data_IF_013163515454
#
_entry.id   IF_013163515454
#
_cell.length_a   1.000
_cell.length_b   1.000
_cell.length_c   1.000
_cell.angle_alpha   90.00
_cell.angle_beta   90.00
_cell.angle_gamma   90.00
#
_symmetry.space_group_name_H-M   'P 1'
#
loop_
_entity.id
_entity.type
_entity.pdbx_description
1 polymer ?
#
# COMPACT_ATOMS: atom_id res chain seq x y z
N UNK A 1 -15.00 -14.92 5.03
CA UNK A 1 -15.14 -14.44 5.23
C UNK A 1 -13.96 -13.22 6.18
N UNK A 2 -14.42 -12.00 6.44
CA UNK A 2 -12.78 -11.10 7.03
C UNK A 2 -13.05 -11.18 8.27
N UNK A 3 -12.07 -11.66 8.83
CA UNK A 3 -11.75 -11.26 10.41
C UNK A 3 -10.45 -10.56 10.86
N UNK A 4 -10.73 -10.18 12.32
CA UNK A 4 -9.61 -9.14 12.24
C UNK A 4 -8.99 -10.09 13.28
N UNK A 5 -7.75 -9.79 12.54
CA UNK A 5 -6.66 -10.63 12.81
C UNK A 5 -6.22 -10.07 14.31
N UNK A 6 -5.19 -8.85 14.11
CA UNK A 6 -5.07 -8.37 15.54
C UNK A 6 -4.88 -6.90 15.04
N UNK A 7 -5.13 -6.08 16.78
CA UNK A 7 -4.63 -4.43 16.83
C UNK A 7 -3.55 -4.16 17.34
N UNK A 8 -3.12 -3.59 17.24
CA UNK A 8 -1.98 -2.73 17.72
C UNK A 8 -2.00 -1.27 17.89
N UNK A 9 -1.88 -0.94 19.41
CA UNK A 9 -1.87 0.99 19.61
C UNK A 9 -1.25 1.44 19.68
N UNK A 10 -0.27 2.81 19.21
CA UNK A 10 0.58 3.50 19.93
C UNK A 10 0.90 4.39 19.48
N UNK A 11 1.12 5.59 20.34
CA UNK A 11 1.57 6.94 19.70
C UNK A 11 0.64 7.23 18.84
N UNK A 12 -0.54 7.03 18.87
CA UNK A 12 -1.77 8.29 18.46
C UNK A 12 -1.90 7.12 17.06
N UNK A 13 -1.49 6.22 16.95
CA UNK A 13 -1.65 5.24 15.86
C UNK A 13 -2.43 4.19 15.99
N UNK A 14 -3.63 3.46 15.63
CA UNK A 14 -4.06 1.75 15.75
C UNK A 14 -3.72 1.15 14.00
N UNK A 15 -3.22 -0.09 14.35
CA UNK A 15 -3.06 -0.78 13.47
C UNK A 15 -3.93 -1.93 13.00
N UNK A 16 -4.72 -2.29 12.19
CA UNK A 16 -5.84 -2.62 12.11
C UNK A 16 -5.15 -3.86 10.97
N UNK A 17 -5.37 -5.24 11.76
CA UNK A 17 -4.65 -6.14 10.73
C UNK A 17 -6.19 -7.13 10.65
N UNK A 18 -6.45 -7.30 9.45
CA UNK A 18 -7.54 -8.02 8.48
C UNK A 18 -7.25 -8.73 8.21
N UNK A 19 -8.31 -10.45 8.03
CA UNK A 19 -7.44 -11.75 6.80
C UNK A 19 -9.10 -12.08 6.53
N UNK A 20 -8.72 -12.15 5.11
CA UNK A 20 -9.62 -12.94 4.43
C UNK A 20 -9.00 -14.22 3.61
N UNK A 21 -8.88 -15.53 4.38
CA UNK A 21 -8.38 -16.73 3.85
C UNK A 21 -7.18 -16.34 4.01
N UNK A 22 -6.09 -16.30 3.43
CA UNK A 22 -4.61 -16.09 2.81
C UNK A 22 -4.06 -14.40 2.91
N UNK A 23 -5.39 -14.06 2.25
CA UNK A 23 -4.89 -12.34 1.95
C UNK A 23 -5.26 -12.28 3.49
N UNK A 24 -3.87 -10.95 3.62
CA UNK A 24 -3.82 -10.28 5.57
C UNK A 24 -3.62 -8.50 4.58
N UNK A 25 -4.84 -7.46 5.36
CA UNK A 25 -4.79 -6.26 5.27
C UNK A 25 -4.44 -5.48 6.21
N UNK A 26 -3.65 -4.29 6.06
CA UNK A 26 -3.85 -3.43 7.21
C UNK A 26 -3.85 -2.43 6.70
N UNK A 27 -4.76 -1.60 8.16
CA UNK A 27 -5.47 -0.92 7.89
C UNK A 27 -4.88 -0.22 8.64
N UNK A 28 -4.29 1.45 8.84
CA UNK A 28 -3.86 2.59 9.68
C UNK A 28 -4.50 3.34 9.98
N UNK A 29 -5.48 3.68 11.16
CA UNK A 29 -6.05 4.47 11.66
C UNK A 29 -6.28 5.38 13.00
N UNK A 30 -6.37 6.76 13.04
CA UNK A 30 -6.12 7.46 14.37
C UNK A 30 -6.71 6.19 15.21
N UNK A 31 -5.42 6.49 16.58
CA UNK A 31 -6.45 5.68 18.17
C UNK A 31 -7.14 6.48 18.35
N UNK A 32 -8.22 5.40 19.24
CA UNK A 32 -10.00 5.80 19.04
C UNK A 32 -10.87 5.11 18.07
N UNK A 33 -10.24 5.76 16.70
CA UNK A 33 -11.31 5.81 15.85
C UNK A 33 -11.84 4.73 15.22
N UNK A 34 -10.87 3.43 15.63
CA UNK A 34 -11.52 1.72 14.91
C UNK A 34 -12.97 1.39 15.36
N UNK A 35 -13.81 2.00 16.34
CA UNK A 35 -15.33 1.77 15.71
C UNK A 35 -15.81 2.29 15.11
N UNK A 36 -15.36 3.35 14.40
CA UNK A 36 -16.04 3.87 12.96
C UNK A 36 -15.58 3.46 11.74
N UNK A 37 -15.20 2.16 11.78
CA UNK A 37 -14.81 1.61 10.33
C UNK A 37 -15.73 1.02 9.81
N UNK A 38 -16.90 2.04 8.85
CA UNK A 38 -18.27 1.58 8.41
C UNK A 38 -17.76 -0.02 7.30
N UNK A 39 -16.58 0.05 6.62
CA UNK A 39 -16.08 -0.76 5.36
C UNK A 39 -16.20 -2.21 5.92
N UNK A 40 -17.29 -3.09 5.77
CA UNK A 40 -17.44 -4.64 5.89
C UNK A 40 -16.77 -5.28 4.32
N UNK A 41 -17.70 -4.49 3.40
CA UNK A 41 -17.80 -5.25 2.00
C UNK A 41 -16.58 -5.29 1.31
N UNK A 42 -15.21 -4.46 1.12
CA UNK A 42 -14.55 -4.23 0.19
C UNK A 42 -13.77 -5.74 0.80
N UNK A 43 -12.98 -6.35 -0.74
CA UNK A 43 -12.18 -7.24 -0.63
C UNK A 43 -10.75 -7.08 0.14
N UNK A 44 -10.27 -7.34 1.01
CA UNK A 44 -9.25 -7.51 1.66
C UNK A 44 -8.37 -7.35 0.83
N UNK A 45 -7.39 -5.95 0.93
CA UNK A 45 -6.09 -5.39 0.16
C UNK A 45 -4.93 -6.18 0.51
N UNK A 46 -4.14 -6.80 -0.56
CA UNK A 46 -3.31 -7.54 0.06
C UNK A 46 -1.70 -6.73 0.70
N UNK A 47 -1.31 -7.43 1.78
CA UNK A 47 -0.54 -6.24 2.47
C UNK A 47 1.09 -6.02 2.01
N UNK A 48 0.95 -6.73 0.55
CA UNK A 48 2.75 -6.74 0.12
C UNK A 48 1.81 -7.11 -1.06
N UNK A 49 2.54 -5.82 -2.03
CA UNK A 49 2.58 -6.30 -3.70
C UNK A 49 3.70 -6.31 -3.86
N UNK A 50 4.05 -7.46 -4.97
CA UNK A 50 5.24 -7.66 -5.38
C UNK A 50 4.80 -8.33 -6.82
N UNK A 51 5.90 -8.23 -7.88
CA UNK A 51 5.71 -8.69 -9.01
C UNK A 51 7.07 -9.35 -9.71
N UNK A 52 7.05 -10.55 -10.43
CA UNK A 52 8.24 -11.44 -10.67
C UNK A 52 8.14 -11.29 -12.64
N UNK A 53 8.96 -11.26 -13.29
CA UNK A 53 9.18 -11.29 -14.50
C UNK A 53 8.61 -12.13 -15.33
N UNK A 54 8.31 -13.51 -14.33
CA UNK A 54 7.65 -14.41 -14.93
C UNK A 54 6.17 -14.66 -14.74
N UNK A 55 5.56 -13.73 -14.46
CA UNK A 55 4.26 -13.21 -13.68
C UNK A 55 3.36 -13.01 -15.14
N UNK A 56 2.59 -13.76 -15.30
CA UNK A 56 1.69 -13.41 -16.72
C UNK A 56 1.00 -12.07 -16.53
N UNK A 57 0.81 -11.37 -16.80
CA UNK A 57 -0.53 -9.89 -17.22
C UNK A 57 -1.71 -11.14 -16.73
N UNK A 58 -2.49 -10.62 -15.77
CA UNK A 58 -3.67 -10.85 -15.67
C UNK A 58 -4.74 -10.79 -16.46
N UNK A 59 -5.93 -11.54 -17.21
CA UNK A 59 -6.56 -11.71 -18.01
C UNK A 59 -7.77 -11.51 -17.57
N UNK A 60 -7.79 -9.89 -17.30
CA UNK A 60 -8.82 -9.28 -17.25
C UNK A 60 -9.42 -8.06 -18.11
N UNK A 61 -10.26 -7.45 -17.60
CA UNK A 61 -10.10 -6.03 -18.64
C UNK A 61 -9.61 -5.20 -18.54
N UNK A 62 -8.99 -4.93 -17.01
CA UNK A 62 -8.57 -3.77 -16.61
C UNK A 62 -6.94 -4.63 -16.72
N UNK A 63 -6.86 -5.92 -16.96
CA UNK A 63 -5.17 -6.47 -16.74
C UNK A 63 -4.24 -5.52 -17.60
N UNK A 64 -3.08 -5.63 -16.96
CA UNK A 64 -1.88 -5.09 -17.02
C UNK A 64 -2.23 -3.70 -17.45
N UNK A 65 -2.80 -2.64 -17.08
CA UNK A 65 -2.57 -1.09 -16.25
C UNK A 65 -2.06 -0.96 -15.19
N UNK A 66 -1.80 -2.32 -14.41
CA UNK A 66 -1.13 -2.31 -12.85
C UNK A 66 0.04 -3.39 -12.73
N UNK A 67 1.00 -3.15 -12.22
CA UNK A 67 1.85 -4.09 -11.25
C UNK A 67 1.02 -5.11 -10.29
N UNK A 68 0.12 -4.82 -9.37
CA UNK A 68 -0.24 -4.71 -8.30
C UNK A 68 -1.25 -6.06 -8.49
N UNK A 69 -1.64 -6.89 -7.75
CA UNK A 69 -2.66 -8.07 -7.07
C UNK A 69 -1.94 -8.80 -8.47
N UNK A 70 -0.58 -9.40 -8.78
CA UNK A 70 -0.10 -10.19 -9.73
C UNK A 70 -0.24 -11.66 -9.25
N UNK A 71 -0.15 -12.47 -10.23
CA UNK A 71 0.07 -14.09 -10.03
C UNK A 71 0.77 -14.47 -8.53
N UNK A 72 1.83 -13.39 -8.51
CA UNK A 72 2.93 -14.03 -7.19
C UNK A 72 2.02 -13.66 -6.37
N UNK A 73 1.10 -12.45 -5.94
CA UNK A 73 0.54 -11.86 -4.90
C UNK A 73 -0.61 -12.99 -4.55
N UNK A 74 -1.51 -13.47 -5.68
CA UNK A 74 -2.55 -14.26 -5.40
C UNK A 74 -1.84 -15.51 -4.90
N UNK A 75 -0.77 -15.96 -5.19
CA UNK A 75 -0.36 -17.04 -4.78
C UNK A 75 0.31 -16.97 -3.20
N UNK A 76 0.41 -15.70 -2.39
CA UNK A 76 0.82 -15.67 -1.17
C UNK A 76 0.15 -16.45 -0.03
N UNK A 77 0.49 -17.05 1.00
CA UNK A 77 -0.47 -17.59 2.11
C UNK A 77 0.65 -17.38 2.75
N UNK A 78 -0.73 -16.43 3.63
CA UNK A 78 -0.59 -16.51 5.63
C UNK A 78 0.33 -17.23 6.18
N UNK A 79 1.81 -17.47 6.88
CA UNK A 79 2.06 -18.58 7.56
C UNK A 79 1.99 -17.85 9.78
N UNK A 80 2.25 -16.79 9.51
CA UNK A 80 1.84 -15.96 10.69
C UNK A 80 2.50 -14.57 11.10
N UNK A 81 1.57 -14.00 12.16
CA UNK A 81 2.24 -12.91 13.03
C UNK A 81 2.54 -13.22 14.35
N UNK A 82 3.45 -12.19 14.16
CA UNK A 82 4.37 -12.09 15.85
C UNK A 82 4.28 -10.36 16.26
N UNK A 83 4.14 -10.08 17.68
CA UNK A 83 4.15 -8.87 18.12
C UNK A 83 5.49 -9.03 18.92
N UNK A 84 6.39 -7.65 19.18
CA UNK A 84 7.50 -7.25 20.41
C UNK A 84 6.67 -5.75 21.29
N UNK A 85 6.59 -5.91 22.22
CA UNK A 85 5.79 -4.72 22.43
C UNK A 85 6.65 -4.29 23.82
N UNK A 86 7.66 -2.74 23.92
CA UNK A 86 8.04 -2.57 24.96
C UNK A 86 7.91 -0.90 25.00
N UNK A 87 8.27 -0.12 26.20
CA UNK A 87 7.65 1.12 26.75
C UNK A 87 7.58 1.81 25.11
N UNK A 88 8.93 2.14 23.92
CA UNK A 88 8.72 2.77 23.30
C UNK A 88 8.52 2.41 21.92
N UNK A 89 8.25 1.39 21.84
CA UNK A 89 7.31 1.01 20.40
C UNK A 89 7.18 -0.36 20.11
N UNK A 90 6.30 -1.10 19.74
CA UNK A 90 5.84 -1.92 19.28
C UNK A 90 6.16 -2.71 17.48
N UNK A 91 6.81 -3.77 17.60
CA UNK A 91 7.42 -4.16 15.99
C UNK A 91 6.39 -5.30 16.10
N UNK A 92 5.38 -5.61 15.11
CA UNK A 92 4.69 -6.27 14.27
C UNK A 92 5.12 -6.97 13.11
N UNK A 93 5.53 -8.70 13.31
CA UNK A 93 5.93 -9.14 12.13
C UNK A 93 5.16 -9.96 11.48
N UNK A 94 4.70 -9.82 10.30
CA UNK A 94 3.98 -10.66 9.34
C UNK A 94 4.53 -11.45 8.37
N UNK A 95 4.59 -13.16 8.44
CA UNK A 95 4.90 -13.69 7.29
C UNK A 95 4.25 -14.58 5.98
N UNK A 96 4.87 -14.48 4.94
CA UNK A 96 3.73 -14.95 4.12
C UNK A 96 4.88 -16.06 3.33
N UNK A 97 4.56 -16.82 2.70
CA UNK A 97 5.15 -17.70 1.35
C UNK A 97 4.68 -17.88 0.27
N UNK A 98 5.13 -18.38 -0.64
CA UNK A 98 4.40 -18.59 -2.09
C UNK A 98 4.59 -20.32 -2.57
N UNK A 99 3.86 -20.60 -2.98
CA UNK A 99 4.55 -21.81 -3.72
C UNK A 99 6.06 -22.42 -4.45
N UNK A 100 6.42 -21.60 -4.99
CA UNK A 100 8.02 -21.08 -5.63
C UNK A 100 8.95 -21.45 -4.55
N UNK A 101 8.58 -20.97 -2.94
CA UNK A 101 9.90 -21.20 -2.25
C UNK A 101 10.18 -19.29 -2.05
N UNK A 102 9.59 -18.91 -2.28
CA UNK A 102 9.69 -17.44 -1.50
C UNK A 102 9.09 -17.26 -0.73
N UNK A 103 9.57 -16.56 0.52
CA UNK A 103 8.85 -15.95 1.72
C UNK A 103 9.50 -14.26 1.75
N UNK A 104 8.17 -14.08 2.40
CA UNK A 104 7.90 -12.77 2.67
C UNK A 104 7.68 -12.03 4.05
N UNK A 105 8.31 -11.24 4.82
CA UNK A 105 8.23 -10.15 6.10
C UNK A 105 7.84 -9.33 5.74
N UNK A 106 6.82 -8.65 6.54
CA UNK A 106 6.26 -7.38 6.62
C UNK A 106 6.75 -7.09 8.02
N UNK A 107 6.72 -6.39 8.54
CA UNK A 107 8.03 -5.82 9.47
C UNK A 107 7.16 -4.32 9.62
N UNK A 108 6.16 -4.16 10.62
CA UNK A 108 5.57 -3.01 11.25
C UNK A 108 6.02 -2.49 12.15
N UNK A 109 6.28 -1.12 12.35
CA UNK A 109 6.95 -0.56 13.93
C UNK A 109 6.24 0.35 14.24
N UNK A 110 5.47 0.38 15.40
CA UNK A 110 4.82 1.57 15.98
C UNK A 110 5.78 2.73 16.87
N UNK A 111 5.56 3.82 16.85
CA UNK A 111 6.79 4.81 18.43
C UNK A 111 5.55 4.97 18.99
N UNK A 112 5.94 4.92 20.49
CA UNK A 112 4.91 5.44 21.70
C UNK A 112 5.10 7.19 21.42
N UNK A 113 6.07 8.01 20.70
CA UNK A 113 6.57 9.22 21.01
C UNK A 113 5.72 10.06 19.94
N UNK A 114 5.61 9.45 18.49
CA UNK A 114 5.22 9.48 17.10
C UNK A 114 4.14 8.96 16.50
N UNK A 115 3.06 9.96 15.99
CA UNK A 115 1.75 8.79 15.25
C UNK A 115 2.60 8.70 13.53
N UNK A 116 3.61 8.14 14.08
CA UNK A 116 4.29 7.47 12.59
C UNK A 116 4.70 6.09 12.67
N UNK A 117 4.20 5.37 11.11
CA UNK A 117 4.79 4.21 11.93
C UNK A 117 5.73 3.99 10.45
N UNK A 118 6.94 2.87 10.82
CA UNK A 118 7.60 2.52 9.64
C UNK A 118 7.64 1.03 9.23
N UNK A 119 7.68 0.55 7.88
CA UNK A 119 7.26 -0.62 7.30
C UNK A 119 8.61 -0.56 6.62
N UNK A 120 9.03 -2.38 6.55
CA UNK A 120 9.81 -2.55 5.76
C UNK A 120 9.33 -3.78 5.11
N UNK A 121 9.59 -4.32 4.19
CA UNK A 121 9.41 -5.71 3.70
C UNK A 121 10.88 -6.35 3.28
N UNK A 122 10.58 -7.42 3.37
CA UNK A 122 11.72 -8.34 3.05
C UNK A 122 11.41 -9.84 2.61
N UNK A 123 11.71 -9.39 1.19
CA UNK A 123 11.88 -11.24 -0.06
C UNK A 123 13.36 -12.02 0.14
N UNK A 124 12.67 -13.21 0.50
CA UNK A 124 14.13 -14.12 0.83
C UNK A 124 13.77 -15.10 -0.13
N UNK A 125 14.14 -15.89 -1.55
CA UNK A 125 14.21 -16.92 -2.31
C UNK A 125 14.75 -18.09 -1.15
N UNK A 126 14.22 -19.10 -0.52
CA UNK A 126 14.66 -20.38 -0.22
C UNK A 126 14.06 -21.22 -0.77
N UNK A 127 14.12 -21.38 -1.99
CA UNK A 127 13.68 -22.68 -3.40
C UNK A 127 14.99 -22.71 -3.83
N UNK A 128 14.84 -23.85 -4.81
CA UNK A 128 16.19 -23.67 -5.43
C UNK A 128 16.55 -23.15 -7.21
N UNK A 129 15.51 -22.47 -7.63
CA UNK A 129 14.96 -21.44 -8.65
C UNK A 129 15.34 -19.94 -8.55
N UNK A 130 16.17 -19.75 -9.81
CA UNK A 130 15.92 -18.46 -9.54
C UNK A 130 15.25 -17.50 -10.00
N UNK A 131 14.60 -16.68 -9.57
CA UNK A 131 13.81 -15.42 -10.08
C UNK A 131 13.93 -14.05 -9.82
N UNK A 132 13.58 -13.46 -10.99
CA UNK A 132 13.68 -11.89 -11.04
C UNK A 132 12.79 -11.14 -10.91
N UNK A 133 12.90 -9.81 -9.71
CA UNK A 133 11.85 -8.96 -9.34
C UNK A 133 11.83 -7.60 -9.80
N UNK A 134 10.48 -7.48 -9.93
CA UNK A 134 9.97 -6.61 -11.07
C UNK A 134 9.65 -5.25 -10.28
N UNK A 135 9.14 -5.68 -9.20
CA UNK A 135 8.44 -4.77 -7.95
C UNK A 135 8.03 -5.57 -6.37
N UNK A 136 8.30 -4.41 -5.66
CA UNK A 136 8.12 -5.32 -3.93
C UNK A 136 7.75 -3.82 -3.46
N UNK A 137 6.35 -3.97 -3.26
CA UNK A 137 6.28 -2.55 -2.09
C UNK A 137 6.90 -2.75 -0.92
N UNK A 138 7.54 -1.74 -0.61
CA UNK A 138 7.82 -1.62 0.77
C UNK A 138 6.87 -1.01 1.82
N UNK A 139 5.51 -0.82 1.31
CA UNK A 139 4.07 -1.13 2.12
C UNK A 139 3.01 -1.01 1.32
N UNK A 140 1.76 -1.42 1.86
CA UNK A 140 0.46 -1.47 0.95
C UNK A 140 -0.38 -1.22 2.13
N UNK A 141 -1.01 0.40 2.06
CA UNK A 141 -2.36 1.02 3.05
C UNK A 141 -3.19 0.87 2.15
N UNK A 142 -4.28 0.02 2.41
CA UNK A 142 -5.45 -0.76 1.93
C UNK A 142 -6.60 0.21 2.47
N UNK A 143 -7.90 0.03 1.64
CA UNK A 143 -9.31 0.71 2.28
C UNK A 143 -8.90 1.97 3.10
N UNK A 144 -7.91 3.01 2.31
CA UNK A 144 -7.90 4.54 2.71
C UNK A 144 -9.39 5.29 2.66
N UNK A 145 -9.49 6.00 3.91
CA UNK A 145 -11.33 6.20 3.98
C UNK A 145 -11.68 5.03 4.23
N UNK A 146 -11.39 4.21 5.35
CA UNK A 146 -12.49 3.29 5.73
C UNK A 146 -13.52 3.55 6.73
N UNK A 147 -13.88 5.19 6.82
CA UNK A 147 -14.60 5.84 7.66
C UNK A 147 -16.05 5.52 6.95
N UNK A 148 -15.91 5.63 5.48
CA UNK A 148 -16.87 6.23 4.81
C UNK A 148 -17.53 5.23 4.13
N UNK A 149 -19.05 4.82 3.58
CA UNK A 149 -19.83 4.27 2.65
C UNK A 149 -19.50 4.07 1.62
N UNK A 150 -19.84 3.71 0.49
CA UNK A 150 -19.86 4.10 -0.74
C UNK A 150 -17.82 4.38 -1.70
N UNK A 151 -17.25 4.18 -0.84
CA UNK A 151 -15.49 4.69 -1.20
C UNK A 151 -15.28 5.79 -1.32
N UNK A 152 -15.67 6.67 -0.28
CA UNK A 152 -15.33 8.32 -0.26
C UNK A 152 -15.59 8.98 -1.56
N UNK A 153 -16.71 8.92 -2.15
CA UNK A 153 -16.79 9.87 -3.22
C UNK A 153 -16.88 11.21 -3.42
N UNK A 154 -16.15 12.18 -4.05
CA UNK A 154 -15.94 13.56 -3.78
C UNK A 154 -15.33 14.00 -2.74
N UNK A 155 -14.75 13.29 -1.21
CA UNK A 155 -14.31 13.59 -0.48
C UNK A 155 -12.45 13.57 -0.75
N UNK A 156 -11.91 12.81 -1.35
CA UNK A 156 -10.28 12.15 -0.83
C UNK A 156 -9.95 12.91 -1.97
N UNK A 157 -8.66 14.37 -1.44
CA UNK A 157 -7.65 14.77 -1.97
C UNK A 157 -5.88 13.83 -1.83
N UNK A 158 -5.52 14.07 -3.12
CA UNK A 158 -4.26 13.31 -3.28
C UNK A 158 -3.29 14.48 -3.22
N UNK A 159 -2.22 14.55 -2.50
CA UNK A 159 -1.21 15.68 -2.36
C UNK A 159 0.15 14.93 -2.60
N UNK A 160 0.48 15.14 -3.64
CA UNK A 160 2.21 15.03 -3.92
C UNK A 160 2.87 15.90 -3.80
N UNK A 161 4.27 16.07 -3.77
CA UNK A 161 5.63 16.63 -3.89
C UNK A 161 6.22 16.57 -5.64
N UNK A 162 5.63 17.42 -6.24
CA UNK A 162 6.89 17.54 -7.82
C UNK A 162 8.17 18.17 -7.27
N UNK A 163 9.61 17.71 -8.17
CA UNK A 163 10.22 18.04 -7.61
C UNK A 163 10.92 17.94 -9.13
N UNK A 164 11.77 20.01 -9.65
CA UNK A 164 12.58 19.93 -10.70
C UNK A 164 13.95 20.83 -10.12
N UNK A 165 14.54 20.72 -11.14
CA UNK A 165 15.50 22.23 -10.96
C UNK A 165 15.30 23.61 -10.26
N UNK A 166 15.43 23.95 -9.41
CA UNK A 166 15.18 24.96 -8.80
C UNK A 166 13.60 25.56 -8.42
N UNK A 167 12.68 24.15 -8.11
CA UNK A 167 11.38 24.58 -8.42
C UNK A 167 11.09 22.58 -7.80
N UNK A 168 11.79 22.72 -6.63
CA UNK A 168 11.82 21.10 -5.48
C UNK A 168 11.15 21.40 -4.73
N UNK A 169 9.97 20.26 -4.40
CA UNK A 169 9.41 20.67 -3.68
C UNK A 169 7.77 20.93 -3.49
N UNK A 170 7.22 21.21 -4.67
CA UNK A 170 5.96 22.04 -5.23
C UNK A 170 4.82 21.18 -4.69
N UNK A 171 4.04 21.61 -4.06
CA UNK A 171 3.03 20.79 -3.60
C UNK A 171 1.87 21.08 -4.86
N UNK A 172 1.25 20.08 -5.03
CA UNK A 172 0.14 19.86 -5.91
C UNK A 172 -0.91 18.75 -5.13
N UNK A 173 -2.34 19.32 -4.71
CA UNK A 173 -2.99 18.76 -4.41
C UNK A 173 -4.51 18.56 -5.55
N UNK A 174 -4.76 17.57 -5.95
CA UNK A 174 -5.59 17.15 -6.69
C UNK A 174 -6.82 16.02 -6.22
N UNK A 175 -8.31 16.41 -6.16
CA UNK A 175 -9.53 15.69 -6.35
C UNK A 175 -8.89 13.89 -6.98
N UNK A 176 -9.76 13.19 -6.41
CA UNK A 176 -9.58 11.16 -6.57
C UNK A 176 -10.25 11.75 -8.35
N UNK A 177 -11.20 12.07 -8.32
CA UNK A 177 -11.61 12.23 -9.61
C UNK A 177 -11.11 13.01 -10.89
N UNK A 178 -10.18 14.00 -10.22
CA UNK A 178 -9.14 14.51 -11.27
C UNK A 178 -8.21 13.90 -12.18
N UNK A 179 -7.93 12.73 -11.25
CA UNK A 179 -7.28 11.28 -11.43
C UNK A 179 -7.49 10.36 -12.07
N UNK A 180 -9.09 10.66 -12.08
CA UNK A 180 -10.21 9.54 -12.79
C UNK A 180 -9.88 8.09 -11.24
N UNK A 181 -9.58 8.18 -9.89
CA UNK A 181 -9.88 7.42 -9.38
C UNK A 181 -10.94 7.35 -8.20
N UNK A 182 -12.13 7.50 -9.31
CA UNK A 182 -13.41 7.37 -8.73
C UNK A 182 -14.17 6.39 -8.19
N UNK A 183 -15.12 6.22 -7.41
CA UNK A 183 -15.63 4.48 -7.41
C UNK A 183 -16.31 4.72 -9.04
N UNK A 184 -16.06 3.53 -9.84
CA UNK A 184 -16.78 2.98 -10.96
C UNK A 184 -17.57 2.16 -10.92
N UNK A 185 -17.67 1.24 -12.04
CA UNK A 185 -18.34 0.00 -12.27
C UNK A 185 -17.50 -1.07 -11.27
N UNK A 186 -18.00 -1.63 -10.24
CA UNK A 186 -17.73 -2.84 -9.79
C UNK A 186 -17.29 -4.27 -10.46
N UNK A 187 -15.65 -4.39 -10.59
CA UNK A 187 -15.24 -5.58 -11.11
C UNK A 187 -14.69 -4.72 -12.42
N UNK A 188 -15.15 -3.77 -12.82
CA UNK A 188 -14.58 -3.53 -14.17
C UNK A 188 -13.83 -1.72 -14.44
N UNK A 189 -13.63 -1.13 -12.99
CA UNK A 189 -13.25 0.10 -13.28
C UNK A 189 -11.74 -0.27 -12.07
N UNK A 190 -10.83 -0.43 -12.29
CA UNK A 190 -9.89 -0.53 -11.96
C UNK A 190 -8.70 0.38 -12.55
N UNK A 191 -8.75 1.85 -11.55
CA UNK A 191 -8.08 2.71 -12.59
C UNK A 191 -6.85 2.68 -11.08
N UNK A 192 -5.32 3.23 -11.90
CA UNK A 192 -4.80 3.95 -10.70
C UNK A 192 -3.11 4.99 -11.65
N UNK A 193 -3.31 5.57 -10.42
CA UNK A 193 -1.95 6.51 -10.82
C UNK A 193 -0.63 6.50 -10.26
N UNK A 194 0.38 6.18 -11.43
CA UNK A 194 1.66 5.82 -10.81
C UNK A 194 2.69 7.05 -11.07
N UNK A 195 3.46 7.00 -9.96
CA UNK A 195 4.55 8.11 -10.34
C UNK A 195 6.09 7.52 -9.60
N UNK A 196 6.99 7.94 -9.53
CA UNK A 196 7.95 7.56 -9.17
C UNK A 196 9.53 8.23 -9.83
N UNK A 197 10.67 7.60 -9.67
CA UNK A 197 11.83 7.91 -10.28
C UNK A 197 12.52 6.64 -10.64
N UNK A 198 13.41 6.85 -11.55
CA UNK A 198 14.20 5.47 -12.28
C UNK A 198 15.52 6.14 -12.04
N UNK A 199 16.49 5.00 -11.67
CA UNK A 199 17.59 5.24 -11.54
C UNK A 199 18.15 5.71 -10.18
N UNK A 200 19.28 6.36 -10.49
CA UNK A 200 20.44 6.92 -8.93
C UNK A 200 19.45 8.23 -8.81
N UNK A 201 18.72 9.01 -9.10
CA UNK A 201 18.31 10.57 -8.79
C UNK A 201 16.69 10.35 -7.99
N UNK A 202 16.58 10.24 -6.85
CA UNK A 202 15.05 9.87 -6.78
C UNK A 202 14.16 10.70 -6.69
N UNK A 203 14.84 11.92 -6.56
CA UNK A 203 13.88 13.22 -6.26
C UNK A 203 13.59 13.56 -7.87
N UNK A 204 13.84 12.84 -9.10
CA UNK A 204 13.59 13.64 -10.29
C UNK A 204 12.27 13.21 -10.41
N UNK A 205 11.17 14.64 -11.24
CA UNK A 205 9.74 14.61 -11.38
C UNK A 205 8.90 14.70 -10.06
N UNK A 206 8.90 13.91 -8.96
CA UNK A 206 8.27 14.02 -7.78
C UNK A 206 9.69 13.49 -6.77
N UNK A 207 9.06 14.13 -5.27
CA UNK A 207 9.58 13.52 -4.23
C UNK A 207 8.97 12.48 -3.68
N UNK A 208 9.56 11.48 -2.84
CA UNK A 208 8.86 9.83 -3.29
C UNK A 208 8.24 9.88 -1.51
N UNK A 209 7.23 10.99 -1.79
CA UNK A 209 5.70 11.38 -1.67
C UNK A 209 4.91 11.36 -1.81
N UNK A 210 3.81 10.84 -0.76
CA UNK A 210 2.04 10.88 -1.31
C UNK A 210 1.36 11.35 0.38
N UNK A 211 0.09 11.70 0.10
CA UNK A 211 -0.47 12.09 1.04
C UNK A 211 -2.00 11.76 0.78
N UNK A 212 -2.98 11.30 0.82
CA UNK A 212 -4.68 11.01 0.77
C UNK A 212 -5.31 11.65 1.51
N UNK A 213 -5.98 12.78 1.81
CA UNK A 213 -6.80 13.26 2.75
C UNK A 213 -8.28 12.91 2.79
N UNK A 214 -8.53 12.91 3.99
CA UNK A 214 -10.13 12.50 3.45
C UNK A 214 -10.84 13.87 4.31
N UNK A 215 -11.46 14.23 3.61
CA UNK A 215 -11.91 15.75 3.93
C UNK A 215 -13.15 15.22 4.62
N UNK A 216 -14.01 14.68 4.73
CA UNK A 216 -15.45 14.60 5.54
C UNK A 216 -14.92 14.02 6.67
N UNK A 217 -14.02 13.41 7.39
CA UNK A 217 -13.68 13.09 8.67
C UNK A 217 -12.26 13.38 9.22
N UNK A 218 -12.11 14.66 8.54
CA UNK A 218 -10.33 15.23 8.65
C UNK A 218 -8.86 14.32 8.86
N UNK A 219 -9.34 13.36 8.32
CA UNK A 219 -7.71 12.25 8.40
C UNK A 219 -7.00 11.89 6.86
N UNK A 220 -5.95 12.43 7.37
CA UNK A 220 -5.15 12.18 6.15
C UNK A 220 -4.00 10.95 6.49
N UNK A 221 -3.89 10.14 5.59
CA UNK A 221 -2.98 9.21 5.66
C UNK A 221 -1.57 9.85 4.46
N UNK A 222 -0.31 9.70 5.03
CA UNK A 222 0.43 10.02 4.14
C UNK A 222 1.68 9.20 4.50
N UNK A 223 2.59 8.99 3.17
CA UNK A 223 3.72 7.91 3.21
C UNK A 223 4.72 8.37 2.50
N UNK A 224 5.82 8.21 2.82
CA UNK A 224 7.46 8.67 2.05
C UNK A 224 7.83 7.01 1.99
N UNK A 225 9.05 6.73 0.83
CA UNK A 225 10.05 5.78 0.92
C UNK A 225 11.24 6.86 1.01
N UNK A 226 12.18 5.59 2.11
CA UNK A 226 13.75 6.08 2.10
C UNK A 226 14.66 5.65 0.61
N UNK A 227 14.05 4.70 -0.07
CA UNK A 227 14.61 4.49 -1.16
C UNK A 227 15.81 5.52 -1.98
N UNK A 228 17.01 4.86 -1.94
CA UNK A 228 18.25 5.98 -3.19
C UNK A 228 18.34 5.76 -4.50
N UNK A 229 17.40 4.76 -4.76
CA UNK A 229 17.36 4.13 -6.28
C UNK A 229 15.89 4.34 -7.34
N UNK A 230 16.11 3.70 -8.15
CA UNK A 230 14.41 3.83 -8.42
C UNK A 230 13.33 3.36 -7.17
N UNK A 231 12.34 3.91 -7.71
CA UNK A 231 11.23 3.82 -6.87
C UNK A 231 9.87 3.57 -7.58
N UNK A 232 8.71 3.62 -6.96
CA UNK A 232 7.21 3.75 -6.99
C UNK A 232 6.63 3.78 -6.32
N UNK A 233 5.53 4.88 -6.61
CA UNK A 233 3.95 5.07 -5.63
C UNK A 233 3.05 4.79 -6.54
N UNK A 234 2.07 3.83 -6.23
CA UNK A 234 1.04 3.73 -6.99
C UNK A 234 -0.35 4.01 -6.09
N UNK A 235 -1.05 4.95 -6.40
CA UNK A 235 -2.48 5.01 -6.13
C UNK A 235 -3.60 4.00 -6.77
N UNK A 236 -4.12 3.30 -6.67
CA UNK A 236 -4.98 2.13 -7.06
C UNK A 236 -6.13 2.28 -6.68
N UNK A 237 -7.81 2.44 -7.59
CA UNK A 237 -8.47 2.26 -6.74
C UNK A 237 -9.05 1.09 -7.80
N UNK A 238 -10.09 0.17 -7.06
CA UNK A 238 -10.70 -1.29 -7.29
C UNK A 238 -12.08 -0.86 -6.18
N UNK A 239 -12.78 -2.22 -6.42
CA UNK A 239 -13.58 -2.51 -5.67
C UNK A 239 -13.40 -3.11 -4.15
N UNK A 240 -11.71 -2.77 -3.61
CA UNK A 240 -11.60 -3.00 -2.37
C UNK A 240 -11.33 -1.74 -1.69
N UNK A 241 -11.88 -0.71 -2.63
CA UNK A 241 -11.39 1.01 -2.30
C UNK A 241 -10.13 1.77 -2.64
N UNK A 242 -9.57 2.79 -2.58
CA UNK A 242 -8.53 2.82 -2.60
C UNK A 242 -7.26 2.48 -1.80
N UNK A 243 -6.16 2.46 -2.48
CA UNK A 243 -5.70 1.85 -1.55
C UNK A 243 -3.83 2.59 -1.82
N UNK A 244 -2.81 2.72 -1.53
CA UNK A 244 -1.66 3.79 -1.91
C UNK A 244 -0.11 2.46 -1.73
N UNK A 245 0.26 2.12 -2.52
CA UNK A 245 1.44 1.47 -2.01
C UNK A 245 3.03 2.07 -2.99
N UNK A 246 4.13 1.96 -2.57
CA UNK A 246 4.90 2.46 -2.80
C UNK A 246 6.50 1.51 -2.26
N UNK A 247 7.76 1.25 -3.05
CA UNK A 247 8.54 0.53 -2.89
C UNK A 247 9.41 0.45 -4.35
N UNK A 248 10.18 -0.95 -4.06
CA UNK A 248 11.48 -0.53 -5.43
C UNK A 248 10.24 -0.89 -6.21
N UNK A 249 10.44 -0.75 -7.60
CA UNK A 249 10.49 -0.42 -9.11
C UNK A 249 11.36 -0.79 -9.61
N UNK A 250 11.99 -0.93 -10.90
CA UNK A 250 12.92 -1.20 -12.06
C UNK A 250 12.62 -0.84 -13.07
N UNK A 251 11.71 -0.61 -13.44
CA UNK A 251 11.16 0.02 -14.98
C UNK A 251 10.50 1.41 -15.19
N UNK A 252 10.57 2.22 -16.29
CA UNK A 252 10.09 3.29 -16.71
C UNK A 252 8.77 3.36 -16.92
N UNK A 253 8.56 4.83 -16.26
CA UNK A 253 6.80 4.44 -15.87
C UNK A 253 6.64 5.27 -17.34
N UNK A 254 5.88 5.02 -18.24
CA UNK A 254 5.20 6.50 -19.11
C UNK A 254 5.12 7.27 -18.78
N UNK A 255 4.60 8.27 -19.20
CA UNK A 255 3.67 9.96 -18.93
C UNK A 255 2.69 9.81 -18.94
#
# INVERSE_FOLDING_TARGET
MREILNRYTLGGLTAVYRREGDVVELLLVPAGSEGGIARADCAAEPLIQAKLTEDDAPASFSGGRTMRNSPTVKAMRYTGQTAQKSADKTVVVTKLTDPRGLAYTHTLTLYADNPAAEVVTRVENTGSEAHTLEMLSSFTLGSLSPFSEGLAPETLKIHRLRSTWSAEGRLVTEAAEDLQLEPSWKCYSANSVRFGSVGSFPVRGFVPFCAVEDTAHGVTWAAATTLGSSWQMELYRSDMGLSLSGGLADREFGA
#
